data_IF_028751249701
#
_entry.id   IF_028751249701
#
_cell.length_a   1.000
_cell.length_b   1.000
_cell.length_c   1.000
_cell.angle_alpha   90.00
_cell.angle_beta   90.00
_cell.angle_gamma   90.00
#
_symmetry.space_group_name_H-M   'P 1'
#
loop_
_entity.id
_entity.type
_entity.pdbx_description
1 polymer ?
#
# COMPACT_ATOMS: atom_id res chain seq x y z
N UNK A 1 -5.01 -9.31 -29.26
CA UNK A 1 -3.81 -10.30 -29.00
C UNK A 1 -2.78 -9.24 -28.60
N UNK A 2 -1.86 -8.86 -29.09
CA UNK A 2 -0.46 -8.07 -29.42
C UNK A 2 -0.17 -7.14 -28.13
N UNK A 3 -1.53 -6.20 -28.52
CA UNK A 3 -1.26 -4.76 -27.39
C UNK A 3 -1.73 -5.38 -26.55
N UNK A 4 -2.73 -5.85 -25.81
CA UNK A 4 -3.10 -6.24 -24.69
C UNK A 4 -1.88 -6.69 -23.88
N UNK A 5 -1.10 -8.05 -24.26
CA UNK A 5 0.10 -9.10 -24.09
C UNK A 5 1.05 -7.99 -23.55
N UNK A 6 1.28 -6.74 -24.50
CA UNK A 6 2.54 -6.13 -24.55
C UNK A 6 2.47 -5.06 -23.05
N UNK A 7 0.89 -4.39 -23.07
CA UNK A 7 0.65 -3.51 -22.31
C UNK A 7 0.49 -4.57 -20.48
N UNK A 8 -0.07 -5.37 -20.61
CA UNK A 8 0.16 -6.62 -19.21
C UNK A 8 1.64 -6.69 -19.21
N UNK A 9 2.11 -7.27 -19.61
CA UNK A 9 3.84 -7.51 -19.14
C UNK A 9 3.94 -6.06 -18.96
N UNK A 10 4.29 -5.05 -19.61
CA UNK A 10 4.73 -3.83 -18.98
C UNK A 10 4.45 -3.48 -17.59
N UNK A 11 3.23 -3.18 -17.52
CA UNK A 11 2.46 -3.28 -15.87
C UNK A 11 3.17 -4.13 -15.05
N UNK A 12 2.77 -5.36 -15.26
CA UNK A 12 3.10 -6.33 -14.84
C UNK A 12 5.01 -6.49 -14.09
N UNK A 13 5.81 -6.13 -15.70
CA UNK A 13 7.30 -5.90 -15.03
C UNK A 13 7.48 -4.65 -14.65
N UNK A 14 7.20 -3.58 -14.50
CA UNK A 14 6.98 -2.42 -13.82
C UNK A 14 7.04 -2.28 -12.10
N UNK A 15 6.19 -3.32 -12.20
CA UNK A 15 5.90 -4.12 -10.50
C UNK A 15 6.64 -4.61 -10.56
N UNK A 16 7.70 -5.46 -10.79
CA UNK A 16 8.74 -6.61 -10.60
C UNK A 16 8.49 -8.06 -10.22
N UNK A 17 6.96 -8.03 -11.34
CA UNK A 17 6.46 -9.43 -11.68
C UNK A 17 6.66 -10.18 -12.85
N UNK A 18 6.25 -11.07 -12.91
CA UNK A 18 6.49 -12.19 -14.28
C UNK A 18 5.21 -12.84 -13.89
N UNK A 19 4.95 -13.68 -15.52
CA UNK A 19 3.96 -14.56 -15.93
C UNK A 19 2.54 -14.29 -15.10
N UNK A 20 1.78 -13.36 -16.16
CA UNK A 20 0.55 -13.62 -15.97
C UNK A 20 -0.49 -14.17 -15.89
N UNK A 21 -1.43 -15.03 -15.07
CA UNK A 21 -2.37 -15.45 -15.29
C UNK A 21 -3.71 -14.63 -15.07
N UNK A 22 -4.80 -15.28 -16.24
CA UNK A 22 -6.30 -14.32 -15.81
C UNK A 22 -6.99 -15.34 -14.66
N UNK A 23 -7.67 -14.87 -13.67
CA UNK A 23 -8.77 -15.81 -13.31
C UNK A 23 -10.25 -14.95 -12.64
N UNK A 24 -11.19 -16.02 -12.27
CA UNK A 24 -12.05 -15.17 -11.80
C UNK A 24 -12.32 -14.37 -10.88
N UNK A 25 -12.97 -13.11 -10.65
CA UNK A 25 -12.96 -12.69 -9.44
C UNK A 25 -13.63 -13.47 -8.01
N UNK A 26 -14.46 -14.53 -8.69
CA UNK A 26 -15.28 -15.48 -7.69
C UNK A 26 -14.36 -16.45 -7.30
N UNK A 27 -13.28 -16.64 -8.30
CA UNK A 27 -12.13 -17.83 -8.18
C UNK A 27 -11.34 -17.79 -6.76
N UNK A 28 -10.81 -16.46 -6.16
CA UNK A 28 -10.11 -16.15 -5.48
C UNK A 28 -10.51 -15.51 -3.92
N UNK A 29 -10.33 -16.78 -2.95
CA UNK A 29 -11.01 -16.28 -1.50
C UNK A 29 -9.63 -15.58 -1.10
N UNK A 30 -11.00 -13.66 -0.09
CA UNK A 30 -10.13 -12.48 0.39
C UNK A 30 -9.12 -13.44 1.49
N UNK A 31 -9.24 -14.11 2.19
CA UNK A 31 -8.63 -15.16 3.43
C UNK A 31 -7.18 -15.77 3.07
N UNK A 32 -7.04 -15.37 1.73
CA UNK A 32 -6.20 -16.24 1.14
C UNK A 32 -5.01 -14.68 0.76
N UNK A 33 -5.56 -14.08 1.35
CA UNK A 33 -4.60 -12.23 0.99
C UNK A 33 -3.78 -12.16 2.17
N UNK A 34 -2.53 -11.83 2.52
CA UNK A 34 -1.92 -11.21 3.04
C UNK A 34 -0.66 -9.67 2.90
N UNK A 35 -0.54 -9.25 4.47
CA UNK A 35 0.46 -8.39 4.09
C UNK A 35 0.22 -6.80 3.60
N UNK A 36 0.38 -6.19 3.27
CA UNK A 36 0.18 -4.93 3.28
C UNK A 36 0.01 -4.84 1.77
N UNK A 37 -1.54 -4.25 1.08
CA UNK A 37 -1.48 -4.15 -0.44
C UNK A 37 -0.69 -2.67 -0.94
N UNK A 38 -0.68 -2.64 -2.03
CA UNK A 38 -0.11 -1.42 -2.43
C UNK A 38 -1.26 -1.03 -3.89
N UNK A 39 -0.69 0.17 -3.92
CA UNK A 39 -1.74 0.55 -5.03
C UNK A 39 -0.89 1.13 -6.77
N UNK A 40 -0.99 0.51 -7.88
CA UNK A 40 -0.75 0.46 -8.91
C UNK A 40 -1.42 1.53 -10.07
N UNK A 41 -0.88 2.81 -10.42
CA UNK A 41 -1.36 3.61 -11.13
C UNK A 41 -0.50 4.23 -12.31
N UNK A 42 -1.49 4.53 -13.81
CA UNK A 42 -0.32 4.80 -14.82
C UNK A 42 1.01 5.25 -14.26
N UNK A 43 1.95 5.33 -15.01
CA UNK A 43 3.37 6.07 -14.23
C UNK A 43 2.63 7.39 -15.59
N UNK A 44 3.53 8.68 -14.55
CA UNK A 44 3.58 10.24 -15.05
C UNK A 44 5.09 10.42 -15.23
N UNK A 45 5.86 9.10 -15.49
CA UNK A 45 7.28 9.69 -15.37
C UNK A 45 7.61 10.12 -16.73
N UNK A 46 8.29 12.03 -16.37
CA UNK A 46 8.65 13.01 -17.26
C UNK A 46 9.21 12.41 -18.32
N UNK A 47 10.28 11.16 -18.39
CA UNK A 47 11.44 10.73 -19.24
C UNK A 47 10.72 10.45 -20.33
N UNK A 48 9.36 10.14 -20.40
CA UNK A 48 8.30 9.53 -21.31
C UNK A 48 8.05 10.79 -22.18
N UNK A 49 7.79 10.74 -23.86
CA UNK A 49 7.26 11.51 -24.62
C UNK A 49 5.63 11.68 -24.34
N UNK A 50 4.93 12.67 -24.48
CA UNK A 50 3.90 13.19 -23.98
C UNK A 50 2.49 12.36 -24.66
N UNK A 51 2.94 12.00 -26.05
CA UNK A 51 1.95 11.22 -26.77
C UNK A 51 2.31 9.80 -26.37
N UNK A 52 3.64 9.25 -25.55
CA UNK A 52 3.41 7.90 -25.08
C UNK A 52 2.95 7.89 -23.45
N UNK A 53 2.99 8.84 -22.68
CA UNK A 53 2.22 8.97 -21.58
C UNK A 53 0.71 9.05 -21.67
N UNK A 54 0.55 9.44 -22.95
CA UNK A 54 -1.33 9.59 -23.17
C UNK A 54 -1.85 7.88 -23.73
N UNK A 55 -0.91 8.04 -24.29
CA UNK A 55 -1.15 6.39 -24.82
C UNK A 55 -0.87 5.54 -23.48
N UNK A 56 -0.11 5.27 -22.65
CA UNK A 56 0.12 4.51 -21.19
C UNK A 56 -1.00 5.14 -20.52
N UNK A 57 -1.72 6.23 -20.63
CA UNK A 57 -2.75 6.05 -19.37
C UNK A 57 -3.90 5.73 -20.35
N UNK A 58 -4.36 5.85 -21.47
CA UNK A 58 -5.49 5.19 -21.98
C UNK A 58 -5.42 3.86 -22.10
N UNK A 59 -4.04 3.40 -21.81
CA UNK A 59 -4.13 1.99 -22.17
C UNK A 59 -4.19 1.20 -20.62
N UNK A 60 -4.03 1.84 -19.88
CA UNK A 60 -3.89 1.44 -18.60
C UNK A 60 -5.70 1.48 -17.82
N UNK A 61 -6.10 2.51 -18.66
CA UNK A 61 -7.79 2.62 -18.30
C UNK A 61 -8.34 1.48 -18.88
N UNK A 62 -7.81 1.11 -20.15
CA UNK A 62 -8.98 0.02 -20.99
C UNK A 62 -8.64 -1.09 -20.46
N UNK A 63 -7.32 -1.01 -20.15
CA UNK A 63 -7.41 -2.68 -19.04
C UNK A 63 -7.81 -2.77 -17.73
N UNK A 64 -7.76 -1.79 -17.04
CA UNK A 64 -9.16 -1.70 -15.49
C UNK A 64 -10.64 -2.30 -16.29
N UNK A 65 -10.72 -0.97 -17.16
CA UNK A 65 -12.45 -1.54 -17.22
C UNK A 65 -12.56 -2.90 -18.38
N UNK A 66 -11.56 -3.27 -18.92
CA UNK A 66 -11.37 -4.98 -19.23
C UNK A 66 -11.95 -5.54 -18.51
N UNK A 67 -10.63 -5.95 -17.54
CA UNK A 67 -10.68 -6.53 -16.26
C UNK A 67 -12.31 -6.62 -15.29
N UNK A 68 -12.47 -5.39 -15.08
CA UNK A 68 -14.23 -5.23 -14.39
C UNK A 68 -15.19 -6.08 -15.14
N UNK A 69 -15.24 -5.54 -16.49
CA UNK A 69 -16.35 -6.12 -17.24
C UNK A 69 -16.31 -7.31 -17.55
N UNK A 70 -14.91 -7.89 -17.07
CA UNK A 70 -14.78 -10.06 -17.54
C UNK A 70 -14.89 -10.20 -16.09
N UNK A 71 -15.00 -9.64 -15.05
CA UNK A 71 -14.64 -9.90 -13.53
C UNK A 71 -13.55 -10.76 -13.14
N UNK A 72 -12.41 -10.21 -13.90
CA UNK A 72 -11.24 -11.09 -14.17
C UNK A 72 -10.23 -10.38 -13.43
N UNK A 73 -10.03 -11.11 -12.71
CA UNK A 73 -8.46 -10.89 -12.08
C UNK A 73 -7.21 -11.34 -12.51
N UNK A 74 -5.70 -10.58 -12.10
CA UNK A 74 -4.45 -11.42 -12.84
C UNK A 74 -3.65 -11.92 -11.48
N UNK A 75 -3.20 -13.05 -11.59
CA UNK A 75 -2.19 -13.68 -10.47
C UNK A 75 -0.91 -13.02 -11.51
N UNK A 76 -0.02 -13.10 -10.82
CA UNK A 76 1.00 -12.22 -11.61
C UNK A 76 2.37 -13.25 -10.05
N UNK A 77 3.29 -13.83 -10.50
CA UNK A 77 4.78 -13.84 -9.65
C UNK A 77 5.38 -13.13 -9.66
N UNK A 78 5.99 -12.71 -8.75
CA UNK A 78 6.97 -11.73 -7.98
C UNK A 78 8.80 -12.47 -8.37
N UNK A 79 9.54 -11.92 -8.91
CA UNK A 79 10.86 -11.87 -9.00
C UNK A 79 11.56 -11.18 -7.79
N UNK A 80 11.97 -12.60 -6.94
CA UNK A 80 13.32 -12.09 -6.20
C UNK A 80 14.50 -11.37 -6.27
N UNK A 81 13.92 -10.47 -5.48
CA UNK A 81 15.40 -9.55 -5.55
C UNK A 81 16.49 -9.37 -5.98
N UNK A 82 16.99 -11.24 -5.31
CA UNK A 82 18.51 -11.25 -5.04
C UNK A 82 18.42 -12.48 -5.95
N UNK A 83 19.28 -12.43 -7.00
CA UNK A 83 19.72 -13.48 -7.72
C UNK A 83 20.82 -14.23 -7.35
N UNK A 84 21.71 -13.94 -6.13
CA UNK A 84 22.83 -14.03 -5.89
C UNK A 84 23.39 -15.21 -5.61
N UNK A 85 22.23 -16.34 -5.55
CA UNK A 85 23.06 -17.37 -5.10
C UNK A 85 22.13 -19.08 -6.04
N UNK A 86 22.94 -19.23 -6.60
CA UNK A 86 22.72 -20.06 -7.68
C UNK A 86 22.40 -21.61 -7.20
N UNK A 87 22.45 -21.73 -6.04
CA UNK A 87 22.09 -23.30 -5.97
C UNK A 87 21.02 -23.62 -5.14
N UNK A 88 20.13 -22.54 -5.22
CA UNK A 88 18.86 -23.06 -4.85
C UNK A 88 17.46 -22.25 -5.56
N UNK A 89 16.20 -22.86 -5.62
CA UNK A 89 15.39 -22.08 -6.52
C UNK A 89 14.96 -21.12 -5.93
N UNK A 90 14.56 -19.98 -6.36
CA UNK A 90 13.95 -18.82 -5.83
C UNK A 90 12.83 -18.98 -5.17
N UNK A 91 12.57 -18.38 -3.81
CA UNK A 91 10.81 -18.45 -3.28
C UNK A 91 10.59 -17.43 -3.97
N UNK A 92 9.48 -17.38 -4.48
CA UNK A 92 8.57 -16.81 -5.35
C UNK A 92 7.18 -16.65 -4.38
N UNK A 93 7.14 -14.94 -4.68
CA UNK A 93 6.08 -14.52 -4.47
C UNK A 93 4.78 -14.37 -5.60
N UNK A 94 3.43 -14.73 -5.40
CA UNK A 94 2.14 -15.04 -5.79
C UNK A 94 1.50 -13.40 -5.20
N UNK A 95 1.10 -12.45 -6.44
CA UNK A 95 0.43 -11.09 -6.13
C UNK A 95 -0.76 -11.86 -6.98
N UNK A 96 -2.71 -10.99 -6.42
CA UNK A 96 -3.60 -10.88 -7.15
C UNK A 96 -3.69 -9.29 -7.44
N UNK A 97 -3.70 -8.64 -8.71
CA UNK A 97 -4.02 -7.81 -8.99
C UNK A 97 -5.54 -7.90 -9.64
N UNK A 98 -6.07 -6.67 -9.00
CA UNK A 98 -7.65 -6.44 -9.02
C UNK A 98 -7.68 -4.84 -9.06
N UNK A 99 -8.87 -5.38 -10.20
CA UNK A 99 -9.03 -3.25 -10.89
C UNK A 99 -10.30 -2.55 -10.07
N UNK A 100 -9.82 -1.68 -9.83
CA UNK A 100 -10.95 -0.86 -9.10
C UNK A 100 -11.37 -0.19 -10.02
N UNK A 101 -12.72 0.47 -10.05
CA UNK A 101 -13.83 1.65 -10.27
C UNK A 101 -12.80 2.91 -10.60
N UNK A 102 -12.08 2.97 -9.78
CA UNK A 102 -10.78 4.53 -10.39
C UNK A 102 -10.03 4.33 -11.44
N UNK A 103 -9.23 4.69 -12.16
CA UNK A 103 -8.07 4.13 -12.84
C UNK A 103 -6.93 3.70 -12.24
N UNK A 104 -6.74 2.37 -11.13
CA UNK A 104 -5.89 2.16 -9.98
C UNK A 104 -6.30 0.62 -10.20
N UNK A 105 -4.87 -0.04 -10.21
CA UNK A 105 -5.33 -1.46 -9.70
C UNK A 105 -4.71 -2.04 -8.38
N UNK A 106 -4.96 -2.66 -7.58
CA UNK A 106 -4.90 -2.68 -6.13
C UNK A 106 -4.40 -4.34 -6.37
N UNK A 107 -2.82 -4.18 -5.64
CA UNK A 107 -1.74 -5.45 -5.80
C UNK A 107 -1.86 -5.86 -4.33
N UNK A 108 -2.12 -7.70 -3.96
CA UNK A 108 -2.68 -8.50 -3.09
C UNK A 108 -1.86 -8.85 -3.28
N UNK A 109 -0.84 -9.79 -1.79
CA UNK A 109 0.30 -11.05 -1.90
C UNK A 109 -1.02 -12.15 -1.48
N UNK A 110 -0.63 -13.84 -2.36
CA UNK A 110 -1.38 -14.49 -1.64
C UNK A 110 -0.75 -15.54 -1.43
N UNK A 111 -0.96 -16.36 -0.10
CA UNK A 111 -0.37 -17.21 0.71
C UNK A 111 -0.70 -18.17 -0.46
N UNK A 112 0.52 -19.10 -0.51
CA UNK A 112 1.08 -20.19 -1.45
C UNK A 112 1.08 -21.02 0.05
N UNK A 113 1.33 -22.18 -0.98
CA UNK A 113 0.78 -23.83 -0.08
C UNK A 113 1.62 -24.00 1.50
N UNK A 114 3.11 -22.98 1.01
CA UNK A 114 3.65 -23.30 2.58
C UNK A 114 3.29 -22.39 3.55
N UNK A 115 2.38 -21.35 3.65
CA UNK A 115 1.95 -20.26 4.23
C UNK A 115 0.64 -20.75 4.61
N UNK A 116 0.00 -22.06 4.59
CA UNK A 116 -1.11 -22.21 4.97
C UNK A 116 -1.12 -23.63 5.67
N UNK A 117 -1.48 -23.38 6.81
CA UNK A 117 -2.00 -24.66 7.50
C UNK A 117 -2.83 -25.87 7.16
N UNK A 118 -2.80 -26.76 7.34
CA UNK A 118 -3.51 -28.27 6.84
C UNK A 118 -4.71 -27.45 7.28
N UNK A 119 -6.36 -27.10 7.04
CA UNK A 119 -7.26 -27.01 7.75
C UNK A 119 -8.40 -27.94 6.85
N UNK A 120 -9.25 -28.47 7.18
CA UNK A 120 -10.98 -28.75 6.48
C UNK A 120 -11.42 -27.49 6.49
N UNK A 121 -11.58 -26.80 5.81
CA UNK A 121 -12.54 -26.20 5.19
C UNK A 121 -14.04 -26.85 4.79
N UNK A 122 -14.63 -27.10 5.70
CA UNK A 122 -16.28 -27.81 5.32
C UNK A 122 -17.10 -26.58 4.86
N UNK A 123 -17.34 -27.36 3.51
CA UNK A 123 -18.80 -26.22 2.64
C UNK A 123 -19.19 -25.93 3.91
N UNK A 124 -19.99 -24.60 3.87
CA UNK A 124 -21.53 -24.35 4.51
C UNK A 124 -22.32 -25.48 3.81
N UNK A 125 -23.17 -25.89 5.31
CA UNK A 125 -24.20 -27.15 4.79
C UNK A 125 -25.25 -25.78 3.80
N UNK A 126 -26.04 -26.34 2.49
CA UNK A 126 -27.30 -25.44 1.78
C UNK A 126 -28.39 -25.52 3.00
N UNK A 127 -28.73 -26.54 3.51
CA UNK A 127 -29.77 -25.64 4.81
C UNK A 127 -29.81 -25.91 5.70
N UNK A 128 -30.02 -24.22 5.89
CA UNK A 128 -29.48 -23.68 7.66
C UNK A 128 -31.15 -23.28 7.73
N UNK A 129 -31.56 -23.80 9.76
CA UNK A 129 -32.79 -23.53 9.99
C UNK A 129 -32.74 -22.15 10.12
N UNK A 130 -34.61 -22.13 9.34
CA UNK A 130 -34.89 -21.00 8.96
C UNK A 130 -35.02 -20.00 10.40
N UNK A 131 -35.30 -20.91 11.69
CA UNK A 131 -35.53 -20.13 12.74
C UNK A 131 -34.45 -19.15 13.16
N UNK A 132 -32.97 -19.92 12.95
CA UNK A 132 -31.76 -19.20 13.37
C UNK A 132 -31.19 -18.37 12.22
N UNK A 133 -31.87 -18.05 10.36
CA UNK A 133 -31.65 -17.03 9.45
C UNK A 133 -32.49 -16.12 10.09
N UNK A 134 -33.75 -16.40 10.70
CA UNK A 134 -34.78 -15.08 10.37
C UNK A 134 -33.95 -14.53 12.19
N UNK A 135 -33.74 -14.76 13.15
CA UNK A 135 -33.34 -14.71 14.19
C UNK A 135 -32.07 -13.36 13.89
N UNK A 136 -30.94 -14.13 13.14
CA UNK A 136 -29.72 -12.83 12.53
C UNK A 136 -30.54 -11.78 11.81
N UNK A 137 -31.19 -12.24 10.94
CA UNK A 137 -31.87 -11.17 9.92
C UNK A 137 -32.45 -9.94 10.63
N UNK A 138 -33.13 -10.15 11.63
CA UNK A 138 -34.02 -9.37 12.71
C UNK A 138 -32.96 -8.68 13.13
N UNK A 139 -31.90 -9.28 13.68
CA UNK A 139 -30.49 -8.34 14.98
C UNK A 139 -30.14 -8.06 13.70
N UNK A 140 -29.91 -7.91 12.28
CA UNK A 140 -29.01 -7.16 10.79
C UNK A 140 -30.04 -5.75 10.96
N UNK A 141 -31.46 -6.30 10.76
CA UNK A 141 -32.16 -4.98 10.45
C UNK A 141 -32.16 -4.14 11.57
N UNK A 142 -32.00 -4.06 12.65
CA UNK A 142 -31.50 -3.14 13.56
C UNK A 142 -30.41 -2.33 13.63
N UNK A 143 -29.02 -2.84 12.54
CA UNK A 143 -28.16 -2.29 12.40
C UNK A 143 -28.38 -1.09 11.61
N UNK A 144 -27.76 0.04 12.09
CA UNK A 144 -27.49 1.02 11.63
C UNK A 144 -26.69 0.93 10.03
N UNK A 145 -26.91 1.04 9.49
CA UNK A 145 -26.43 0.65 7.87
C UNK A 145 -25.56 2.19 7.47
N UNK A 146 -24.41 2.67 7.46
CA UNK A 146 -23.62 3.08 6.67
C UNK A 146 -23.29 2.51 5.21
N UNK A 147 -23.54 3.89 4.05
CA UNK A 147 -23.00 3.46 2.73
C UNK A 147 -22.14 3.63 2.47
N UNK A 148 -21.02 4.22 2.99
CA UNK A 148 -20.22 4.63 2.56
C UNK A 148 -18.79 4.60 4.13
N UNK A 149 -17.80 3.35 4.51
CA UNK A 149 -16.71 4.07 5.41
C UNK A 149 -15.83 4.94 5.17
N UNK A 150 -16.03 5.88 6.09
CA UNK A 150 -15.20 7.06 5.87
C UNK A 150 -13.90 7.04 7.07
N UNK A 151 -12.78 6.58 6.57
CA UNK A 151 -11.67 6.60 7.62
C UNK A 151 -11.50 7.59 8.87
N UNK A 152 -11.46 8.91 8.28
CA UNK A 152 -11.10 10.25 8.63
C UNK A 152 -12.29 10.45 9.94
N UNK A 153 -13.32 9.74 9.75
CA UNK A 153 -14.49 9.99 11.00
C UNK A 153 -14.36 8.75 12.32
N UNK A 154 -13.48 7.58 11.88
CA UNK A 154 -12.65 6.81 12.81
C UNK A 154 -11.83 7.29 13.79
N UNK A 155 -11.99 7.03 15.47
CA UNK A 155 -11.03 7.40 15.85
C UNK A 155 -9.88 6.02 16.72
N UNK A 156 -8.93 5.78 16.57
CA UNK A 156 -8.08 4.60 17.33
C UNK A 156 -7.92 5.12 18.23
N UNK A 157 -7.67 6.30 18.40
CA UNK A 157 -7.15 6.70 19.86
C UNK A 157 -5.66 6.60 19.95
N UNK A 158 -4.86 6.69 18.88
CA UNK A 158 -3.49 5.91 18.53
C UNK A 158 -2.83 7.48 19.21
N UNK A 159 -2.87 8.31 18.71
CA UNK A 159 -2.46 10.03 19.48
C UNK A 159 -2.49 9.86 21.06
N UNK A 160 -3.59 9.55 21.91
CA UNK A 160 -3.67 9.58 23.32
C UNK A 160 -3.05 8.87 23.47
N UNK A 161 -3.22 6.89 23.02
CA UNK A 161 -2.53 5.92 23.40
C UNK A 161 -1.03 6.36 23.34
N UNK A 162 -0.11 7.20 22.49
CA UNK A 162 0.98 7.33 22.18
C UNK A 162 1.61 8.43 23.04
N UNK A 163 0.33 9.42 23.75
CA UNK A 163 1.42 10.67 23.73
C UNK A 163 1.20 10.29 25.41
N UNK A 164 -0.34 9.65 26.07
CA UNK A 164 0.07 8.86 27.26
C UNK A 164 1.07 8.02 27.91
N UNK A 165 1.97 7.82 26.82
CA UNK A 165 3.19 6.36 27.05
C UNK A 165 4.29 7.30 26.94
N UNK A 166 4.25 8.44 26.34
CA UNK A 166 5.56 8.88 25.95
C UNK A 166 6.11 10.72 26.45
N UNK A 167 4.63 11.02 26.71
CA UNK A 167 4.62 12.03 27.72
C UNK A 167 4.75 11.62 29.01
N UNK A 168 4.56 11.02 29.69
CA UNK A 168 4.61 10.87 30.70
C UNK A 168 5.72 9.37 31.22
N UNK A 169 7.09 10.05 31.13
CA UNK A 169 8.29 9.28 31.43
C UNK A 169 8.42 8.46 32.93
N UNK A 170 7.69 9.31 34.14
CA UNK A 170 7.52 8.94 35.67
C UNK A 170 6.24 8.63 35.64
N UNK A 171 5.07 8.03 34.76
CA UNK A 171 3.96 7.20 35.81
C UNK A 171 4.37 6.18 35.88
N UNK A 172 4.41 5.74 36.83
CA UNK A 172 4.71 4.42 38.15
C UNK A 172 3.94 3.04 36.96
N UNK A 173 4.34 2.16 36.49
CA UNK A 173 4.12 1.20 36.18
C UNK A 173 3.23 0.50 37.39
N UNK A 174 1.84 0.65 38.05
CA UNK A 174 1.41 -0.01 38.79
C UNK A 174 0.99 -1.22 38.29
N UNK A 175 1.26 -2.44 39.13
CA UNK A 175 0.83 -3.46 38.44
C UNK A 175 -0.48 -3.71 39.30
N UNK A 176 -1.64 -3.18 39.21
CA UNK A 176 -2.79 -3.48 39.60
C UNK A 176 -3.16 -4.83 39.65
N UNK A 177 -2.36 -5.74 39.92
CA UNK A 177 -2.80 -7.15 40.08
C UNK A 177 -2.97 -7.68 41.31
N UNK A 178 -4.23 -6.94 42.22
CA UNK A 178 -3.84 -7.59 43.81
C UNK A 178 -3.96 -9.22 43.59
N UNK A 179 -2.97 -9.61 43.39
CA UNK A 179 -2.74 -10.74 43.77
C UNK A 179 -2.41 -11.15 44.89
N UNK A 180 -3.21 -11.04 46.19
CA UNK A 180 -3.37 -11.46 47.75
C UNK A 180 -2.35 -12.38 47.50
N UNK A 181 -0.82 -12.23 48.90
CA UNK A 181 -0.15 -12.52 49.18
C UNK A 181 -0.71 -13.29 50.32
N UNK A 182 -0.69 -14.57 49.94
CA UNK A 182 -1.02 -15.84 51.27
C UNK A 182 0.67 -16.57 51.09
N UNK A 183 1.34 -17.16 52.07
CA UNK A 183 2.85 -16.88 52.55
C UNK A 183 3.42 -18.24 52.25
N UNK A 184 4.36 -18.16 52.43
CA UNK A 184 5.40 -19.09 52.30
C UNK A 184 5.82 -20.66 51.51
N UNK A 185 6.78 -20.22 50.66
CA UNK A 185 7.34 -21.79 49.99
C UNK A 185 8.75 -21.47 49.83
N UNK A 186 9.61 -22.47 50.59
CA UNK A 186 11.18 -22.21 50.17
C UNK A 186 12.00 -21.87 49.10
N UNK A 187 13.09 -20.97 49.12
CA UNK A 187 13.71 -20.86 47.57
C UNK A 187 14.61 -22.58 46.98
N UNK A 188 13.71 -23.20 46.22
CA UNK A 188 14.35 -23.90 45.02
C UNK A 188 15.11 -23.36 44.27
N UNK A 189 16.31 -23.35 44.42
CA UNK A 189 17.80 -23.10 43.18
C UNK A 189 16.96 -23.54 41.72
N UNK A 190 16.64 -22.50 41.00
CA UNK A 190 17.00 -22.74 39.79
C UNK A 190 18.06 -22.08 39.20
N UNK A 191 18.91 -22.91 38.59
CA UNK A 191 19.91 -22.52 37.44
C UNK A 191 19.93 -21.64 36.63
N UNK A 192 19.96 -20.53 37.13
CA UNK A 192 19.67 -19.28 35.23
C UNK A 192 20.74 -18.98 34.86
N UNK A 193 20.70 -20.03 33.51
CA UNK A 193 21.92 -19.95 32.77
C UNK A 193 21.64 -18.53 32.15
N UNK A 194 23.02 -16.90 32.44
CA UNK A 194 22.36 -16.10 31.79
C UNK A 194 23.17 -16.04 30.37
N UNK A 195 22.54 -15.64 29.81
CA UNK A 195 22.82 -15.80 27.96
C UNK A 195 23.95 -13.75 28.45
N UNK A 196 24.85 -13.90 28.20
CA UNK A 196 25.86 -12.47 27.80
C UNK A 196 26.09 -12.67 26.41
N UNK A 197 24.92 -11.42 26.03
CA UNK A 197 25.29 -11.17 24.58
C UNK A 197 27.18 -10.30 24.31
N UNK A 198 27.81 -10.52 23.15
CA UNK A 198 28.99 -9.79 23.38
C UNK A 198 28.47 -8.39 22.91
N UNK A 199 28.70 -7.07 23.33
CA UNK A 199 28.41 -5.46 23.08
C UNK A 199 28.96 -5.82 21.58
N UNK A 200 27.85 -5.25 20.82
CA UNK A 200 28.26 -4.56 19.21
C UNK A 200 28.88 -3.42 19.52
N UNK A 201 30.47 -3.78 18.38
CA UNK A 201 31.41 -3.16 18.36
C UNK A 201 30.53 -1.36 17.44
N UNK A 202 30.44 -0.21 17.98
CA UNK A 202 29.90 1.03 17.54
C UNK A 202 31.06 1.12 16.62
N UNK A 203 31.37 1.22 15.44
CA UNK A 203 31.85 1.73 14.65
C UNK A 203 32.01 3.82 14.79
N UNK A 204 33.12 4.42 15.31
CA UNK A 204 33.18 5.76 15.13
C UNK A 204 32.35 6.42 13.89
N UNK A 205 31.73 7.38 14.32
CA UNK A 205 31.25 7.91 12.85
C UNK A 205 32.26 9.02 12.64
N UNK A 206 32.84 9.06 11.51
CA UNK A 206 33.67 9.78 10.98
C UNK A 206 33.84 11.60 11.25
N UNK A 207 34.14 11.85 12.44
CA UNK A 207 34.28 13.15 13.14
C UNK A 207 35.63 13.94 12.03
N UNK A 208 34.65 15.06 11.81
CA UNK A 208 35.84 16.52 11.60
C UNK A 208 36.84 16.42 10.70
N UNK A 209 36.77 16.99 9.35
CA UNK A 209 37.91 17.49 8.52
C UNK A 209 38.31 18.61 9.71
N UNK A 210 39.47 19.18 9.42
CA UNK A 210 40.20 20.14 9.95
C UNK A 210 39.96 21.81 9.36
N UNK A 211 39.69 22.75 10.30
CA UNK A 211 39.29 24.03 9.95
C UNK A 211 40.36 24.79 9.48
N UNK A 212 40.14 25.50 8.80
CA UNK A 212 40.58 27.57 8.60
C UNK A 212 41.44 27.53 6.97
N UNK A 213 41.83 28.85 6.49
CA UNK A 213 40.58 29.50 6.89
C UNK A 213 40.62 30.51 5.35
N UNK A 214 39.60 31.20 5.64
CA UNK A 214 38.73 32.08 4.53
C UNK A 214 39.70 33.03 3.57
N UNK A 215 38.87 33.14 2.31
CA UNK A 215 39.05 34.40 1.42
C UNK A 215 37.78 34.45 0.51
N UNK A 216 38.03 35.90 0.34
CA UNK A 216 36.86 36.59 -0.05
C UNK A 216 36.55 36.82 -1.14
N UNK A 217 34.84 37.06 -1.30
CA UNK A 217 34.15 37.99 -2.34
C UNK A 217 34.26 37.90 -3.64
N UNK A 218 33.08 37.07 -4.10
CA UNK A 218 32.05 38.26 -5.51
C UNK A 218 30.90 37.76 -5.71
N UNK A 219 29.90 38.29 -4.80
CA UNK A 219 28.87 38.96 -5.51
C UNK A 219 28.32 38.95 -7.13
N UNK A 220 27.09 38.36 -7.32
CA UNK A 220 26.30 39.00 -7.98
C UNK A 220 24.44 38.30 -8.22
N UNK A 221 23.92 39.31 -7.02
CA UNK A 221 22.41 38.83 -7.16
C UNK A 221 21.83 39.57 -8.39
N UNK A 222 21.34 39.10 -9.42
CA UNK A 222 20.68 39.37 -11.00
C UNK A 222 18.97 38.56 -10.00
N UNK A 223 18.09 40.04 -9.60
CA UNK A 223 17.01 39.50 -9.57
C UNK A 223 16.48 40.11 -11.21
N UNK A 224 15.45 39.30 -11.44
CA UNK A 224 14.59 39.78 -12.65
C UNK A 224 13.33 39.03 -12.40
N UNK A 225 12.27 39.91 -12.32
CA UNK A 225 10.76 40.08 -12.07
C UNK A 225 9.97 39.46 -13.55
N UNK A 226 8.83 39.16 -13.74
CA UNK A 226 8.43 38.69 -15.00
C UNK A 226 7.56 40.55 -15.45
N UNK A 227 7.86 40.57 -16.82
CA UNK A 227 7.27 41.23 -17.56
C UNK A 227 5.32 41.17 -17.98
N UNK A 228 4.75 41.71 -17.16
CA UNK A 228 3.35 42.16 -17.98
C UNK A 228 3.13 42.74 -19.32
N UNK A 229 2.59 42.55 -19.97
CA UNK A 229 1.63 43.41 -20.76
C UNK A 229 2.34 44.25 -21.71
N UNK A 230 1.98 44.05 -23.25
CA UNK A 230 1.68 44.96 -24.20
C UNK A 230 0.41 44.67 -24.69
N UNK A 231 -0.58 45.38 -24.89
CA UNK A 231 -1.61 45.99 -25.75
C UNK A 231 -1.51 46.77 -26.21
N UNK A 232 -1.48 47.20 -27.94
CA UNK A 232 -2.82 47.55 -28.81
C UNK A 232 -1.99 47.34 -29.87
N UNK A 233 -3.02 47.54 -31.27
CA UNK A 233 -3.94 48.16 -31.72
C UNK A 233 -4.13 47.58 -33.34
N UNK A 234 -5.19 46.97 -33.96
CA UNK A 234 -6.11 47.91 -34.39
C UNK A 234 -5.92 48.46 -35.46
N UNK A 235 -6.65 48.24 -36.78
CA UNK A 235 -7.88 48.53 -37.74
C UNK A 235 -7.95 47.64 -38.72
N UNK A 236 -9.03 47.26 -39.37
CA UNK A 236 -10.37 47.60 -39.40
C UNK A 236 -11.39 47.03 -40.20
N UNK A 237 -12.95 47.51 -40.07
CA UNK A 237 -14.39 46.90 -40.03
C UNK A 237 -14.93 46.97 -41.92
N UNK A 238 -15.80 46.25 -41.45
CA UNK A 238 -16.74 46.67 -41.99
C UNK A 238 -18.57 46.10 -41.77
N UNK A 239 -19.23 46.91 -42.09
CA UNK A 239 -20.30 46.17 -41.24
C UNK A 239 -21.64 46.03 -42.38
N UNK A 240 -22.72 45.24 -41.79
CA UNK A 240 -23.89 45.07 -42.02
C UNK A 240 -24.77 45.86 -42.50
N UNK A 241 -26.38 45.73 -43.41
CA UNK A 241 -27.32 44.86 -42.42
C UNK A 241 -28.18 43.94 -43.25
N UNK A 242 -29.61 43.81 -41.92
CA UNK A 242 -30.33 43.01 -42.30
C UNK A 242 -31.96 43.56 -43.15
N UNK A 243 -32.39 42.56 -43.60
CA UNK A 243 -34.08 43.15 -43.60
C UNK A 243 -34.27 43.17 -45.35
N UNK A 244 -35.24 43.05 -45.70
CA UNK A 244 -36.65 42.77 -44.77
C UNK A 244 -37.79 41.29 -44.63
#
# INVERSE_FOLDING_TARGET
MQIVSILLCNVVAAAGMNGTEALKSSGVCESLTYGLPFILRPTSCWRLEWDELETNQQHFHALCHSLLKREWLLLAKGEPLNREHKLREPASTFYVILPSHSPTLLVKAVATRELMLPSPFPLLPEDMPADSLKAVESMLDDLELESTYNPLQVWSHLYSHLSSTFANPHGRFHPSSKSRAVRKAEPLQINRVRATVAPLHMTPAPGRAPKMPAASKASSEVFFQPPMEEKEEEEAEEEYPSGP
#
